data_IF_054565631549
#
_entry.id   IF_054565631549
#
_cell.length_a   1.000
_cell.length_b   1.000
_cell.length_c   1.000
_cell.angle_alpha   90.00
_cell.angle_beta   90.00
_cell.angle_gamma   90.00
#
_symmetry.space_group_name_H-M   'P 1'
#
loop_
_entity.id
_entity.type
_entity.pdbx_description
1 polymer ?
#
# COMPACT_ATOMS: atom_id res chain seq x y z
N UNK A 1 -15.22 -7.95 -7.95
CA UNK A 1 -15.24 -7.33 -6.47
C UNK A 1 -15.26 -6.09 -5.92
N UNK A 2 -13.89 -5.09 -6.82
CA UNK A 2 -14.33 -3.79 -6.76
C UNK A 2 -15.78 -3.33 -7.07
N UNK A 3 -16.66 -3.59 -8.35
CA UNK A 3 -17.62 -3.42 -8.92
C UNK A 3 -18.68 -3.64 -8.16
N UNK A 4 -19.23 -4.32 -7.20
CA UNK A 4 -19.61 -5.24 -5.85
C UNK A 4 -19.42 -4.26 -4.73
N UNK A 5 -18.27 -4.11 -4.40
CA UNK A 5 -18.38 -3.00 -3.25
C UNK A 5 -18.65 -1.85 -3.73
N UNK A 6 -18.54 -1.57 -4.75
CA UNK A 6 -18.76 0.27 -5.00
C UNK A 6 -20.54 0.01 -5.15
N UNK A 7 -21.34 -0.84 -5.66
CA UNK A 7 -22.88 -1.10 -5.34
C UNK A 7 -23.17 -1.46 -4.00
N UNK A 8 -22.63 -1.79 -3.39
CA UNK A 8 -22.92 -2.22 -1.53
C UNK A 8 -22.25 -0.88 -1.11
N UNK A 9 -21.82 0.65 -1.66
CA UNK A 9 -21.43 1.67 -1.47
C UNK A 9 -21.04 1.72 -0.18
N UNK A 10 -19.58 0.35 -0.25
CA UNK A 10 -18.92 0.28 0.59
C UNK A 10 -17.16 1.58 0.56
N UNK A 11 -17.10 2.15 -0.31
CA UNK A 11 -16.52 3.02 -0.87
C UNK A 11 -16.36 4.34 0.10
N UNK A 12 -17.77 4.53 0.17
CA UNK A 12 -18.22 6.02 1.46
C UNK A 12 -17.99 5.59 2.48
N UNK A 13 -17.56 6.67 3.45
CA UNK A 13 -17.14 6.73 4.60
C UNK A 13 -18.43 6.29 5.88
N UNK A 14 -18.68 5.31 6.51
CA UNK A 14 -20.48 5.41 7.05
C UNK A 14 -20.41 6.67 8.15
N UNK A 15 -19.36 7.48 8.23
CA UNK A 15 -19.70 8.25 9.30
C UNK A 15 -20.46 9.56 8.32
N UNK A 16 -20.44 9.88 7.06
CA UNK A 16 -21.16 10.60 6.23
C UNK A 16 -22.20 10.22 5.96
N UNK A 17 -22.61 9.00 6.89
CA UNK A 17 -24.71 8.62 6.73
C UNK A 17 -25.12 8.55 8.08
N UNK A 18 -24.65 9.79 9.18
CA UNK A 18 -25.03 9.75 10.65
C UNK A 18 -26.44 8.36 10.85
N UNK A 19 -26.52 7.81 11.72
CA UNK A 19 -27.30 6.75 12.25
C UNK A 19 -28.17 5.60 11.01
N UNK A 20 -27.32 5.63 10.08
CA UNK A 20 -27.77 4.56 8.98
C UNK A 20 -27.15 3.02 9.37
N UNK A 21 -25.59 3.23 9.99
CA UNK A 21 -24.73 1.96 10.04
C UNK A 21 -24.60 2.02 11.69
N UNK A 22 -24.65 0.84 12.17
CA UNK A 22 -23.88 0.93 13.89
C UNK A 22 -22.55 0.71 14.06
N UNK A 23 -22.27 0.90 15.01
CA UNK A 23 -20.33 1.42 15.42
C UNK A 23 -19.97 -0.20 14.46
N UNK A 24 -20.21 -0.90 14.89
CA UNK A 24 -19.38 -2.71 14.59
C UNK A 24 -19.09 -2.58 13.17
N UNK A 25 -20.58 -2.37 12.65
CA UNK A 25 -21.10 -2.20 11.17
C UNK A 25 -20.14 -1.37 10.40
N UNK A 26 -20.61 -0.24 10.82
CA UNK A 26 -19.12 1.14 10.45
C UNK A 26 -17.97 0.64 9.98
N UNK A 27 -17.27 -0.04 11.36
CA UNK A 27 -16.26 -0.49 11.13
C UNK A 27 -15.86 -1.60 10.31
N UNK A 28 -16.59 -2.79 10.00
CA UNK A 28 -16.79 -3.93 8.87
C UNK A 28 -16.76 -3.38 8.14
N UNK A 29 -17.35 -2.58 7.28
CA UNK A 29 -17.11 -1.95 6.10
C UNK A 29 -16.51 -1.22 5.79
N UNK A 30 -15.70 -0.54 6.78
CA UNK A 30 -14.11 0.12 6.44
C UNK A 30 -12.85 -0.80 6.31
N UNK A 31 -13.38 -2.32 7.32
CA UNK A 31 -12.22 -2.89 6.70
C UNK A 31 -12.52 -3.66 5.19
N UNK A 32 -13.73 -4.06 5.05
CA UNK A 32 -14.05 -4.93 3.54
C UNK A 32 -13.48 -4.06 2.46
N UNK A 33 -13.74 -2.35 3.17
CA UNK A 33 -13.31 -1.65 1.27
C UNK A 33 -11.65 -1.56 1.55
N UNK A 34 -11.06 -1.50 2.83
CA UNK A 34 -9.45 -1.52 2.60
C UNK A 34 -9.00 -2.76 1.99
N UNK A 35 -9.34 -3.63 2.58
CA UNK A 35 -9.31 -5.16 1.87
C UNK A 35 -9.73 -5.33 0.51
N UNK A 36 -10.42 -4.58 -0.41
CA UNK A 36 -10.81 -4.72 -1.67
C UNK A 36 -9.81 -4.02 -2.45
N UNK A 37 -9.63 -2.70 -1.86
CA UNK A 37 -8.53 -2.07 -2.30
C UNK A 37 -7.02 -1.85 -2.30
N UNK A 38 -7.09 -2.99 -1.39
CA UNK A 38 -5.47 -3.60 -1.20
C UNK A 38 -5.39 -4.46 -2.22
N UNK A 39 -6.21 -5.83 -2.35
CA UNK A 39 -6.24 -6.47 -3.31
C UNK A 39 -5.75 -5.72 -5.14
N UNK A 40 -6.93 -5.07 -5.23
CA UNK A 40 -6.84 -4.36 -6.41
C UNK A 40 -6.26 -3.28 -6.98
N UNK A 41 -4.77 -3.31 -5.73
CA UNK A 41 -3.90 -2.57 -6.07
C UNK A 41 -2.71 -3.24 -6.53
N UNK A 42 -2.65 -4.36 -5.67
CA UNK A 42 -1.84 -5.53 -5.94
C UNK A 42 -1.60 -6.29 -6.46
N UNK A 43 -2.96 -7.25 -6.66
CA UNK A 43 -3.42 -8.12 -7.84
C UNK A 43 -2.83 -7.82 -9.05
N UNK A 44 -3.84 -6.49 -9.53
CA UNK A 44 -2.77 -5.61 -10.44
C UNK A 44 -1.68 -5.45 -10.90
N UNK A 45 -1.12 -4.54 -9.82
CA UNK A 45 0.59 -5.10 -9.81
C UNK A 45 1.30 -5.87 -10.93
N UNK A 46 0.77 -7.09 -9.98
CA UNK A 46 1.39 -8.54 -10.05
C UNK A 46 1.14 -8.99 -11.67
N UNK A 47 -0.18 -8.59 -12.00
CA UNK A 47 -0.66 -8.76 -13.33
C UNK A 47 0.40 -7.89 -14.40
N UNK A 48 0.33 -6.47 -13.89
CA UNK A 48 1.13 -5.57 -15.50
C UNK A 48 -0.20 -4.58 -15.42
N UNK A 49 -1.25 -4.65 -15.06
CA UNK A 49 -2.21 -3.68 -14.91
C UNK A 49 -2.87 -2.75 -14.34
N UNK A 50 -3.24 -1.59 -14.73
CA UNK A 50 -3.66 -0.82 -13.77
C UNK A 50 -4.90 -0.87 -13.17
N UNK A 51 -4.83 -0.23 -11.65
CA UNK A 51 -5.72 -0.99 -10.76
C UNK A 51 -6.94 -0.53 -11.27
N UNK A 52 -7.85 -0.91 -10.72
CA UNK A 52 -9.86 -0.46 -11.36
C UNK A 52 -10.11 0.50 -10.23
N UNK A 53 -9.81 0.72 -8.76
CA UNK A 53 -9.75 2.09 -8.31
C UNK A 53 -8.77 2.97 -8.61
N UNK A 54 -9.62 4.37 -9.18
CA UNK A 54 -8.48 5.12 -9.42
C UNK A 54 -7.99 6.35 -8.37
N UNK A 55 -7.05 7.00 -8.51
CA UNK A 55 -6.33 7.33 -7.96
C UNK A 55 -6.81 8.82 -6.91
N UNK A 56 -7.76 9.39 -7.43
CA UNK A 56 -8.39 10.01 -6.80
C UNK A 56 -10.01 9.81 -6.26
N UNK A 57 -10.18 8.40 -6.10
CA UNK A 57 -11.38 8.04 -5.88
C UNK A 57 -11.30 8.17 -4.42
N UNK A 58 -12.42 8.72 -3.45
CA UNK A 58 -12.42 9.10 -2.20
C UNK A 58 -12.16 7.86 -1.75
N UNK A 59 -11.41 7.55 -0.50
CA UNK A 59 -11.24 6.41 0.20
C UNK A 59 -11.74 6.60 1.52
N UNK A 60 -12.64 5.66 2.25
CA UNK A 60 -13.19 6.00 3.63
C UNK A 60 -11.93 5.61 4.57
N UNK A 61 -11.90 6.66 5.61
CA UNK A 61 -11.30 6.85 7.03
C UNK A 61 -10.42 5.20 7.00
N UNK A 62 -9.56 5.34 7.65
CA UNK A 62 -8.31 3.88 7.84
C UNK A 62 -9.25 3.39 9.05
N UNK A 63 -9.51 2.26 9.03
CA UNK A 63 -10.07 1.33 9.85
C UNK A 63 -9.13 1.71 11.20
N UNK A 64 -10.19 1.19 12.69
CA UNK A 64 -9.76 1.08 13.98
C UNK A 64 -8.69 0.27 14.12
N UNK A 65 -7.33 0.48 14.99
CA UNK A 65 -6.90 -0.61 15.71
C UNK A 65 -7.76 -0.94 17.21
N UNK A 66 -8.51 -1.66 17.23
CA UNK A 66 -8.92 -2.02 18.32
C UNK A 66 -8.49 -3.38 18.84
N UNK A 67 -9.49 -3.88 20.56
CA UNK A 67 -8.93 -5.22 21.14
C UNK A 67 -10.15 -6.05 20.18
N UNK A 68 -9.79 -7.29 19.47
CA UNK A 68 -10.89 -7.98 18.60
C UNK A 68 -11.64 -8.72 19.42
N UNK A 69 -10.63 -9.36 20.76
CA UNK A 69 -11.47 -10.21 21.62
C UNK A 69 -12.86 -9.58 22.50
N UNK A 70 -12.97 -8.27 22.10
CA UNK A 70 -13.71 -7.84 23.13
C UNK A 70 -15.24 -6.70 21.53
N UNK A 71 -14.42 -6.57 20.43
CA UNK A 71 -15.25 -5.77 19.83
C UNK A 71 -16.70 -6.67 19.06
N UNK A 72 -17.78 -6.30 19.48
CA UNK A 72 -18.53 -7.25 18.27
C UNK A 72 -19.66 -6.30 17.88
N UNK A 73 -20.62 -7.10 17.69
CA UNK A 73 -21.73 -6.27 17.10
C UNK A 73 -22.90 -5.36 18.45
N UNK A 74 -22.72 -5.57 19.43
CA UNK A 74 -23.41 -5.00 20.39
C UNK A 74 -22.22 -4.10 21.01
N UNK A 75 -21.16 -3.74 20.93
CA UNK A 75 -20.17 -2.80 21.55
C UNK A 75 -20.78 -1.11 20.92
N UNK A 76 -20.99 -0.68 22.03
CA UNK A 76 -21.34 0.52 22.63
C UNK A 76 -20.00 2.02 22.05
N UNK A 77 -18.89 1.26 22.37
CA UNK A 77 -17.48 1.95 21.99
C UNK A 77 -16.41 1.15 20.92
N UNK A 78 -15.34 2.37 20.42
CA UNK A 78 -14.06 1.47 20.06
C UNK A 78 -13.30 0.81 21.21
N UNK A 79 -13.02 -0.68 21.52
CA UNK A 79 -12.29 -1.30 22.27
C UNK A 79 -10.35 -0.76 22.20
N UNK A 80 -10.22 -0.45 23.38
CA UNK A 80 -8.77 0.25 23.04
C UNK A 80 -7.96 -1.19 22.91
N UNK A 81 -6.45 -1.23 21.54
CA UNK A 81 -6.22 -2.23 21.69
C UNK A 81 -5.18 -2.64 22.77
N UNK A 82 -4.81 -3.88 22.51
CA UNK A 82 -4.00 -4.67 23.62
C UNK A 82 -2.70 -4.82 22.96
N UNK A 83 -1.78 -4.41 24.52
CA UNK A 83 -0.33 -4.66 23.52
C UNK A 83 -0.28 -6.45 23.52
N UNK A 84 0.33 -6.82 22.62
CA UNK A 84 0.56 -8.34 22.43
C UNK A 84 -0.62 -9.07 21.87
N UNK A 85 -1.54 -8.71 21.84
CA UNK A 85 -3.54 -9.35 21.78
C UNK A 85 -3.50 -9.58 20.20
N UNK A 86 -4.67 -10.30 19.74
CA UNK A 86 -5.29 -10.54 18.09
C UNK A 86 -5.45 -9.27 18.12
N UNK A 87 -4.71 -8.46 17.44
CA UNK A 87 -5.26 -7.31 17.67
C UNK A 87 -5.49 -6.86 15.50
N UNK A 88 -5.80 -5.97 15.24
CA UNK A 88 -5.91 -5.16 13.74
C UNK A 88 -4.83 -4.74 13.39
N UNK A 89 -3.61 -4.22 14.37
CA UNK A 89 -2.52 -3.56 13.86
C UNK A 89 -1.88 -3.92 12.54
N UNK A 90 -1.76 -4.99 12.00
CA UNK A 90 -1.32 -5.16 11.42
C UNK A 90 -2.17 -5.16 9.90
N UNK A 91 -3.31 -5.02 9.82
CA UNK A 91 -4.25 -4.69 8.45
C UNK A 91 -4.22 -3.10 8.16
N UNK A 92 -3.69 -2.50 9.49
CA UNK A 92 -3.64 -0.70 9.53
C UNK A 92 -2.64 -0.88 8.95
N UNK A 93 -1.19 -1.24 9.36
CA UNK A 93 0.03 -1.41 8.52
C UNK A 93 -0.54 -1.62 6.66
N UNK A 94 -1.07 -2.83 6.21
CA UNK A 94 -1.29 -2.96 5.09
C UNK A 94 -2.49 -1.74 4.29
N UNK A 95 -3.25 -1.27 5.37
CA UNK A 95 -3.97 -0.27 4.50
C UNK A 95 -3.00 1.10 4.38
N UNK A 96 -1.77 1.21 5.06
CA UNK A 96 -0.80 2.46 5.03
C UNK A 96 0.09 2.36 3.85
N UNK A 97 0.88 0.84 3.74
CA UNK A 97 1.29 -0.14 2.63
C UNK A 97 0.56 0.19 1.37
N UNK A 98 -0.53 -0.16 0.90
CA UNK A 98 -1.07 0.35 0.05
C UNK A 98 -1.33 1.55 -0.47
N UNK A 99 -1.53 2.55 0.85
CA UNK A 99 -1.59 4.10 0.41
C UNK A 99 0.31 4.53 -0.40
N UNK A 100 1.33 4.00 0.77
CA UNK A 100 2.48 4.25 -0.14
C UNK A 100 2.46 3.75 -1.52
N UNK A 101 2.63 2.24 -1.39
CA UNK A 101 2.60 1.89 -2.49
C UNK A 101 1.85 2.76 -4.50
N UNK A 102 0.63 3.58 -3.62
CA UNK A 102 -0.19 4.06 -4.64
C UNK A 102 0.57 5.44 -4.90
N UNK A 103 1.07 6.07 -3.58
CA UNK A 103 1.58 7.24 -3.81
C UNK A 103 2.77 7.15 -4.77
N UNK A 104 3.30 6.42 -4.37
CA UNK A 104 4.60 6.29 -5.25
C UNK A 104 4.56 5.78 -6.53
N UNK A 105 3.62 5.26 -7.31
CA UNK A 105 2.60 4.35 -8.34
C UNK A 105 2.10 5.87 -8.99
N UNK A 106 1.89 6.34 -8.72
CA UNK A 106 0.97 7.60 -8.92
C UNK A 106 2.36 8.48 -9.50
N UNK A 107 2.85 8.62 -8.69
CA UNK A 107 4.09 9.72 -9.00
C UNK A 107 5.25 9.13 -9.74
N UNK A 108 5.52 8.10 -10.19
CA UNK A 108 6.16 6.99 -11.20
C UNK A 108 5.38 7.01 -12.58
N UNK A 109 4.45 7.09 -12.72
CA UNK A 109 3.46 6.44 -13.55
C UNK A 109 2.32 7.76 -14.10
N UNK A 110 3.10 8.56 -14.73
CA UNK A 110 2.22 9.31 -15.31
C UNK A 110 1.41 9.70 -16.69
N UNK A 111 0.41 8.89 -16.83
CA UNK A 111 -0.32 8.68 -17.86
C UNK A 111 0.04 9.56 -19.18
N UNK A 112 0.87 9.49 -20.52
CA UNK A 112 1.08 10.45 -21.25
C UNK A 112 0.03 11.25 -21.98
N UNK A 113 -0.63 10.85 -21.49
CA UNK A 113 -2.44 11.43 -22.01
C UNK A 113 -3.17 12.27 -21.33
N UNK A 114 -2.63 12.03 -19.75
CA UNK A 114 -2.91 13.46 -19.01
C UNK A 114 -2.28 14.56 -19.13
N UNK A 115 -1.26 14.72 -20.17
CA UNK A 115 -1.14 16.63 -20.19
C UNK A 115 -1.90 16.91 -21.02
N UNK A 116 -2.55 18.10 -20.74
CA UNK A 116 -3.66 18.70 -21.42
C UNK A 116 -3.19 19.85 -22.43
N UNK A 117 -1.79 19.74 -23.14
CA UNK A 117 -1.54 20.79 -23.80
C UNK A 117 -0.90 19.20 -24.81
N UNK A 118 -1.60 19.14 -26.13
CA UNK A 118 -0.40 18.48 -27.46
C UNK A 118 0.51 18.86 -27.46
N UNK A 119 1.78 17.65 -28.02
CA UNK A 119 3.35 18.31 -28.16
C UNK A 119 3.12 18.73 -29.53
N UNK A 120 3.78 20.78 -29.56
CA UNK A 120 4.02 21.40 -30.37
C UNK A 120 5.45 21.00 -30.97
N UNK A 121 5.60 21.16 -31.98
CA UNK A 121 7.44 21.16 -32.34
C UNK A 121 8.15 22.32 -31.43
N UNK A 122 7.42 23.34 -30.69
CA UNK A 122 8.18 23.87 -30.07
C UNK A 122 7.82 23.85 -28.51
N UNK A 123 7.72 23.08 -28.42
CA UNK A 123 7.43 22.07 -27.34
C UNK A 123 6.81 20.50 -26.85
N UNK A 124 8.57 20.19 -27.56
CA UNK A 124 8.01 18.32 -27.81
C UNK A 124 7.63 17.49 -26.32
N UNK A 125 6.71 16.85 -25.91
CA UNK A 125 6.44 15.85 -25.04
C UNK A 125 7.45 15.57 -23.87
N UNK A 126 7.25 16.19 -22.45
CA UNK A 126 8.16 16.08 -21.46
C UNK A 126 8.34 14.29 -21.30
N UNK A 127 10.02 13.60 -21.81
CA UNK A 127 10.05 12.67 -21.39
C UNK A 127 9.48 12.46 -20.16
N UNK A 128 7.98 11.60 -20.06
CA UNK A 128 7.73 10.65 -18.51
C UNK A 128 8.60 10.08 -17.89
N UNK A 129 10.08 9.83 -18.34
CA UNK A 129 10.67 9.31 -17.86
C UNK A 129 11.08 9.55 -16.46
N UNK A 130 10.82 8.78 -15.57
CA UNK A 130 11.51 8.76 -14.12
C UNK A 130 12.71 9.16 -13.77
N UNK A 131 13.24 10.44 -13.34
CA UNK A 131 14.61 10.73 -13.09
C UNK A 131 15.37 9.87 -12.11
N UNK A 132 16.46 10.08 -11.94
CA UNK A 132 17.13 9.00 -10.67
C UNK A 132 17.32 9.54 -9.40
N UNK A 133 16.76 10.93 -9.26
CA UNK A 133 17.17 11.74 -8.39
C UNK A 133 15.02 11.56 -7.73
N UNK A 134 14.25 11.33 -8.42
CA UNK A 134 12.98 10.66 -8.26
C UNK A 134 13.06 9.52 -7.20
N UNK A 135 13.62 8.48 -8.55
CA UNK A 135 13.72 7.42 -7.38
C UNK A 135 14.13 7.01 -6.20
N UNK A 136 15.52 8.32 -6.15
CA UNK A 136 16.48 7.91 -5.05
C UNK A 136 15.11 8.70 -3.53
N UNK A 137 14.29 9.61 -4.00
CA UNK A 137 13.75 10.82 -2.94
C UNK A 137 12.53 9.56 -2.28
N UNK A 138 12.01 9.00 -3.42
CA UNK A 138 10.84 7.78 -3.37
C UNK A 138 11.41 6.78 -2.71
N UNK A 139 12.84 6.14 -2.66
CA UNK A 139 13.18 5.01 -1.72
C UNK A 139 13.75 5.64 -0.54
N UNK A 140 13.81 6.53 -0.48
CA UNK A 140 13.67 7.41 0.86
C UNK A 140 12.76 7.62 1.59
N UNK A 141 11.51 8.59 1.01
CA UNK A 141 10.09 7.94 1.76
C UNK A 141 9.52 6.30 1.85
N UNK A 142 10.19 5.65 1.01
CA UNK A 142 10.02 3.99 1.91
C UNK A 142 10.60 3.61 3.13
N UNK A 143 12.13 4.30 2.83
CA UNK A 143 12.83 3.79 3.79
C UNK A 143 12.49 4.71 5.31
N UNK A 144 11.78 5.66 5.34
CA UNK A 144 11.23 6.45 6.06
C UNK A 144 10.29 6.28 6.89
N UNK A 145 9.19 5.17 5.98
CA UNK A 145 8.07 4.24 6.23
C UNK A 145 8.67 3.24 7.47
N UNK A 146 9.60 2.44 6.30
CA UNK A 146 10.10 0.84 7.48
C UNK A 146 10.49 1.74 8.49
N UNK A 147 11.34 2.57 9.20
CA UNK A 147 11.52 3.05 10.19
C UNK A 147 10.35 3.44 11.43
N UNK A 148 9.25 4.09 10.70
CA UNK A 148 8.20 3.97 11.52
C UNK A 148 7.16 3.16 11.94
N UNK A 149 7.82 1.73 11.31
CA UNK A 149 7.06 0.56 11.81
C UNK A 149 7.18 0.03 13.39
N UNK A 150 6.27 -0.18 13.92
CA UNK A 150 6.13 -0.48 15.08
C UNK A 150 7.16 -1.70 14.95
N UNK A 151 7.99 -1.99 15.92
CA UNK A 151 9.20 -2.92 16.21
C UNK A 151 8.43 -4.46 16.23
N UNK A 152 7.34 -5.13 16.54
CA UNK A 152 6.81 -5.97 15.72
C UNK A 152 6.47 -6.92 14.52
N UNK A 153 6.63 -5.72 14.19
CA UNK A 153 6.37 -5.44 12.28
C UNK A 153 8.14 -5.47 11.50
N UNK A 154 8.65 -4.69 12.26
CA UNK A 154 10.18 -4.88 11.78
C UNK A 154 10.90 -6.51 11.24
N UNK A 155 11.24 -6.35 10.20
CA UNK A 155 12.23 -7.65 10.02
C UNK A 155 13.62 -7.45 10.03
N UNK A 156 14.65 -7.43 10.39
CA UNK A 156 15.75 -6.94 10.52
C UNK A 156 17.00 -7.94 9.45
N UNK A 157 16.59 -7.22 8.66
CA UNK A 157 17.57 -8.12 7.15
C UNK A 157 18.77 -8.33 7.19
N UNK A 158 19.22 -7.24 8.51
CA UNK A 158 21.07 -7.53 8.61
C UNK A 158 21.03 -8.64 9.82
N UNK A 159 20.32 -9.51 10.44
CA UNK A 159 20.41 -10.53 11.44
C UNK A 159 20.93 -11.89 10.95
N UNK A 160 22.92 -12.15 10.55
CA UNK A 160 23.02 -13.36 9.79
C UNK A 160 22.97 -14.16 10.01
N UNK A 161 21.74 -14.96 11.10
CA UNK A 161 21.17 -16.08 11.85
C UNK A 161 19.73 -16.36 11.00
N UNK A 162 19.29 -17.16 9.55
CA UNK A 162 18.24 -16.67 9.83
C UNK A 162 17.09 -17.55 11.12
N UNK A 163 17.47 -18.65 11.36
CA UNK A 163 17.39 -19.52 12.65
C UNK A 163 16.39 -18.43 13.83
N UNK A 164 17.39 -17.28 14.22
CA UNK A 164 16.92 -16.24 15.40
C UNK A 164 16.03 -15.34 14.85
N UNK A 165 15.65 -15.32 13.45
CA UNK A 165 14.76 -14.33 12.70
C UNK A 165 13.24 -15.14 13.49
N UNK A 166 13.06 -16.40 13.40
CA UNK A 166 12.21 -17.22 13.28
C UNK A 166 11.74 -17.41 14.84
N UNK A 167 12.53 -18.03 15.78
CA UNK A 167 13.32 -18.36 16.82
C UNK A 167 11.75 -17.98 17.63
N UNK A 168 10.88 -18.44 18.23
CA UNK A 168 10.67 -18.07 19.32
C UNK A 168 9.19 -16.85 18.87
N UNK A 169 8.87 -16.90 18.05
CA UNK A 169 7.69 -16.01 17.09
C UNK A 169 6.91 -16.55 16.49
N UNK A 170 5.68 -16.06 16.46
CA UNK A 170 4.27 -16.83 15.85
C UNK A 170 4.99 -17.16 14.18
N UNK A 171 4.42 -18.04 13.69
CA UNK A 171 4.26 -17.94 12.46
C UNK A 171 3.17 -16.89 11.77
N UNK A 172 2.49 -16.33 11.86
CA UNK A 172 1.37 -15.53 11.59
C UNK A 172 2.22 -14.45 11.45
N UNK A 173 2.84 -13.67 12.86
CA UNK A 173 3.65 -12.40 12.96
C UNK A 173 4.85 -12.29 11.57
N UNK A 174 5.81 -14.23 11.29
CA UNK A 174 6.69 -13.90 10.30
C UNK A 174 6.02 -13.74 9.21
N UNK A 175 5.19 -13.80 8.89
CA UNK A 175 4.78 -14.10 7.60
C UNK A 175 4.63 -13.16 7.67
N UNK A 176 3.74 -11.73 8.47
CA UNK A 176 3.17 -10.61 8.15
C UNK A 176 4.55 -9.83 8.27
N UNK A 177 6.25 -10.06 8.83
CA UNK A 177 7.32 -9.29 8.81
C UNK A 177 7.49 -9.48 7.55
N UNK A 178 7.30 -10.98 6.70
CA UNK A 178 8.19 -11.01 5.93
C UNK A 178 7.52 -10.73 4.49
N UNK A 179 6.12 -10.37 4.40
CA UNK A 179 4.96 -10.06 3.35
C UNK A 179 5.54 -8.47 3.16
N UNK A 180 5.22 -7.21 4.46
CA UNK A 180 5.77 -5.97 4.19
C UNK A 180 7.42 -6.07 4.28
N UNK A 181 8.07 -6.26 4.28
CA UNK A 181 9.70 -6.70 3.67
C UNK A 181 9.62 -6.92 2.06
N UNK A 182 8.77 -7.99 1.82
CA UNK A 182 9.09 -8.71 0.46
C UNK A 182 8.53 -7.28 -0.38
N UNK A 183 7.21 -6.58 0.26
CA UNK A 183 6.68 -5.61 -0.59
C UNK A 183 7.29 -4.47 -0.78
N UNK A 184 8.14 -3.91 0.36
CA UNK A 184 8.50 -2.38 0.00
C UNK A 184 9.55 -2.51 -0.51
N UNK A 185 10.69 -4.03 -0.40
CA UNK A 185 11.68 -4.67 -1.53
C UNK A 185 11.52 -4.14 -2.87
N UNK A 186 10.59 -4.89 -3.27
CA UNK A 186 10.01 -5.15 -4.78
C UNK A 186 9.79 -3.62 -5.26
N UNK A 187 8.48 -2.66 -4.63
CA UNK A 187 8.81 -1.06 -4.94
C UNK A 187 9.91 -0.62 -4.92
N UNK A 188 11.05 -1.01 -4.32
CA UNK A 188 12.58 0.07 -4.40
C UNK A 188 13.16 -0.33 -5.89
N UNK A 189 13.06 -2.08 -5.67
CA UNK A 189 13.81 -2.68 -7.26
C UNK A 189 13.10 -1.88 -8.33
N UNK A 190 11.89 -2.19 -8.31
CA UNK A 190 10.56 -1.60 -9.43
C UNK A 190 10.87 -0.40 -9.86
N UNK A 191 11.27 0.69 -8.47
CA UNK A 191 11.50 2.13 -9.31
C UNK A 191 12.98 2.30 -10.05
N UNK A 192 13.58 0.94 -10.15
CA UNK A 192 15.15 1.29 -10.18
C UNK A 192 15.51 1.01 -11.69
N UNK A 193 14.39 -0.58 -12.13
CA UNK A 193 14.38 -1.37 -12.98
C UNK A 193 14.54 -0.22 -14.79
N UNK A 194 13.88 0.75 -14.97
CA UNK A 194 14.07 1.55 -16.01
C UNK A 194 15.84 2.12 -16.28
N UNK A 195 16.35 2.22 -14.82
CA UNK A 195 17.72 2.87 -15.06
C UNK A 195 19.01 1.65 -15.54
N UNK A 196 18.45 0.56 -14.95
CA UNK A 196 18.91 -0.74 -15.36
C UNK A 196 19.03 -1.14 -16.87
N UNK A 197 17.98 -1.33 -17.01
CA UNK A 197 17.73 -1.71 -18.55
C UNK A 197 18.50 -0.40 -19.71
N UNK A 198 18.60 0.45 -19.69
CA UNK A 198 19.02 2.17 -20.17
C UNK A 198 20.57 1.53 -20.29
N UNK A 199 21.06 1.08 -19.48
CA UNK A 199 22.64 1.17 -19.21
C UNK A 199 23.28 -0.02 -19.80
N UNK A 200 21.93 -1.00 -19.74
CA UNK A 200 22.58 -2.74 -20.69
C UNK A 200 22.39 -2.10 -22.50
N UNK A 201 21.21 -1.44 -22.62
CA UNK A 201 20.73 -0.51 -24.12
C UNK A 201 22.25 -0.30 -24.90
N UNK A 202 22.33 0.94 -23.81
CA UNK A 202 23.73 2.03 -24.71
C UNK A 202 25.48 0.83 -24.60
N UNK A 203 25.42 -0.52 -23.66
CA UNK A 203 26.11 -1.37 -23.78
C UNK A 203 26.76 -1.95 -24.68
N UNK A 204 25.46 -2.63 -25.17
CA UNK A 204 24.78 -3.29 -26.34
C UNK A 204 25.18 -2.70 -27.76
N UNK A 205 25.21 -1.55 -27.57
CA UNK A 205 25.15 -0.51 -29.00
C UNK A 205 26.81 -0.03 -29.27
N UNK A 206 28.04 -0.32 -28.34
CA UNK A 206 28.97 -0.18 -28.41
C UNK A 206 30.09 -1.38 -29.03
N UNK A 207 29.04 -2.27 -29.30
CA UNK A 207 29.69 -3.39 -29.87
C UNK A 207 29.41 -3.55 -31.69
#
# INVERSE_FOLDING_TARGET
>A
MVNVARMMGLYMDPDEHPGRYGLFESEMRRRIWWDVYYYDLFVSDCMGHPPLIADDFPTCKLPSDVNEEVFYPTSTSLPPPVEGGPNFAYFLQKCRLAQLVKNVKKRTFRDPFRTSVPPTIDNPSPSNDLSIDAAISFESEVAAWMSDLPPQFKLDMLQEDPTRMISGVSPPLVAQRCEIATITARLVIKLFIPFLKKGIASSSAAH
#
